data_IF_205536316618
#
_entry.id   IF_205536316618
#
_cell.length_a   1.000
_cell.length_b   1.000
_cell.length_c   1.000
_cell.angle_alpha   90.00
_cell.angle_beta   90.00
_cell.angle_gamma   90.00
#
_symmetry.space_group_name_H-M   'P 1'
#
loop_
_entity.id
_entity.type
_entity.pdbx_description
1 polymer ?
#
# COMPACT_ATOMS: atom_id res chain seq x y z
N UNK A 1 -14.45 16.79 11.10
CA UNK A 1 -13.79 16.14 11.99
C UNK A 1 -13.07 15.10 10.64
N UNK A 2 -11.56 14.68 10.97
CA UNK A 2 -11.03 13.63 10.04
C UNK A 2 -11.68 12.54 10.53
N UNK A 3 -11.99 11.74 9.02
CA UNK A 3 -12.16 10.51 9.82
C UNK A 3 -11.35 9.73 10.24
N UNK A 4 -11.85 8.50 11.39
CA UNK A 4 -10.84 7.58 12.04
C UNK A 4 -9.77 6.94 10.91
N UNK A 5 -10.27 6.35 9.58
CA UNK A 5 -9.68 6.27 8.32
C UNK A 5 -8.42 7.14 8.37
N UNK A 6 -8.51 8.38 8.28
CA UNK A 6 -7.99 9.32 7.73
C UNK A 6 -6.93 9.78 8.70
N UNK A 7 -7.05 9.36 9.97
CA UNK A 7 -6.24 9.55 11.31
C UNK A 7 -5.03 8.25 11.07
N UNK A 8 -5.50 7.09 11.26
CA UNK A 8 -5.15 6.43 10.67
C UNK A 8 -3.81 6.36 9.75
N UNK A 9 -4.44 6.98 8.49
CA UNK A 9 -3.13 6.95 7.39
C UNK A 9 -2.38 8.09 7.78
N UNK A 10 -3.02 9.02 8.42
CA UNK A 10 -2.00 10.18 8.89
C UNK A 10 -0.69 9.64 10.01
N UNK A 11 -1.17 8.15 10.61
CA UNK A 11 -0.31 7.72 11.57
C UNK A 11 0.78 7.23 10.96
N UNK A 12 0.30 6.16 10.09
CA UNK A 12 1.02 5.38 8.80
C UNK A 12 2.26 6.78 8.36
N UNK A 13 1.35 7.38 7.75
CA UNK A 13 2.48 8.57 6.94
C UNK A 13 3.74 9.28 7.72
N UNK A 14 3.09 9.63 9.26
CA UNK A 14 4.34 10.29 10.43
C UNK A 14 5.21 8.61 10.74
N UNK A 15 4.81 7.55 10.22
CA UNK A 15 5.71 6.38 10.53
C UNK A 15 6.54 6.30 9.50
N UNK A 16 6.22 6.43 8.33
CA UNK A 16 7.04 6.37 6.78
C UNK A 16 8.05 7.61 6.66
N UNK A 17 7.63 8.75 7.66
CA UNK A 17 8.80 10.00 7.72
C UNK A 17 10.08 9.06 8.65
N UNK A 18 9.00 9.11 9.62
CA UNK A 18 10.47 8.81 10.53
C UNK A 18 11.64 7.40 9.77
N UNK A 19 10.79 6.26 9.53
CA UNK A 19 11.54 5.36 8.45
C UNK A 19 12.41 5.42 7.28
N UNK A 20 11.71 6.85 6.65
CA UNK A 20 12.75 6.67 6.04
C UNK A 20 12.62 8.51 5.12
N UNK A 21 13.65 9.44 6.17
CA UNK A 21 13.69 10.82 6.81
C UNK A 21 13.99 11.35 5.16
N UNK A 22 14.62 10.88 4.16
CA UNK A 22 14.34 11.26 2.58
C UNK A 22 12.93 11.74 2.01
N UNK A 23 11.67 10.75 2.37
CA UNK A 23 10.53 11.28 1.75
C UNK A 23 10.14 12.57 2.11
N UNK A 24 9.82 13.34 1.35
CA UNK A 24 9.31 14.41 1.51
C UNK A 24 7.74 14.66 1.11
N UNK A 25 7.00 14.79 2.39
CA UNK A 25 5.58 15.05 2.04
C UNK A 25 5.36 16.07 0.36
N UNK A 26 4.12 15.42 -0.07
CA UNK A 26 4.20 16.89 -1.85
C UNK A 26 3.45 17.84 -1.37
N UNK A 27 2.39 17.87 -0.48
CA UNK A 27 2.00 19.16 0.36
C UNK A 27 0.64 19.22 -0.60
N UNK A 28 0.38 18.32 -1.85
CA UNK A 28 -0.89 18.68 -2.51
C UNK A 28 -1.64 18.55 -2.33
N UNK A 29 -2.57 19.34 -1.98
CA UNK A 29 -4.35 18.55 -1.79
C UNK A 29 -5.36 18.17 -2.75
N UNK A 30 -4.80 18.36 -4.18
CA UNK A 30 -5.61 17.59 -5.43
C UNK A 30 -5.50 16.32 -5.09
N UNK A 31 -5.45 15.45 -4.66
CA UNK A 31 -5.19 13.91 -4.48
C UNK A 31 -4.91 13.18 -5.96
N UNK A 32 -3.95 14.13 -6.99
CA UNK A 32 -3.61 13.47 -8.27
C UNK A 32 -1.73 13.54 -8.25
N UNK A 33 -1.30 13.70 -6.73
CA UNK A 33 -0.04 13.59 -6.63
C UNK A 33 0.29 12.46 -5.72
N UNK A 34 0.94 12.00 -5.60
CA UNK A 34 1.52 10.97 -4.54
C UNK A 34 1.57 11.69 -2.98
N UNK A 35 1.22 10.78 -2.09
CA UNK A 35 1.66 11.84 -0.62
C UNK A 35 3.31 11.54 -0.64
N UNK A 36 4.27 11.21 -0.80
CA UNK A 36 5.54 11.41 -0.38
C UNK A 36 6.30 11.69 -1.97
N UNK A 37 7.58 12.61 -1.82
CA UNK A 37 8.64 12.51 -3.28
C UNK A 37 9.47 12.13 -2.69
N UNK A 38 10.62 11.61 -3.09
CA UNK A 38 11.89 11.12 -3.36
C UNK A 38 12.46 11.73 -4.53
N UNK A 39 14.16 11.84 -3.96
CA UNK A 39 14.96 12.36 -5.57
C UNK A 39 14.81 11.08 -6.55
N UNK A 40 14.56 10.61 -6.10
CA UNK A 40 14.34 9.02 -7.72
C UNK A 40 13.13 8.95 -7.99
N UNK A 41 12.06 8.88 -7.29
CA UNK A 41 10.61 8.29 -7.27
C UNK A 41 9.58 9.38 -6.27
N UNK A 42 8.33 8.65 -6.33
CA UNK A 42 6.87 9.83 -5.56
C UNK A 42 7.04 8.15 -5.26
N UNK A 43 6.09 8.16 -3.64
CA UNK A 43 5.34 7.07 -2.93
C UNK A 43 4.15 7.95 -2.56
N UNK A 44 3.54 6.56 -3.19
CA UNK A 44 1.87 6.59 -2.22
C UNK A 44 1.92 5.44 -0.84
N UNK A 45 1.35 6.47 0.17
CA UNK A 45 1.00 5.61 1.15
C UNK A 45 -0.04 4.93 1.39
N UNK A 46 -0.59 3.77 1.70
CA UNK A 46 -1.54 3.38 1.99
C UNK A 46 -1.38 2.16 3.12
N UNK A 47 -2.35 2.03 3.82
CA UNK A 47 -2.32 1.11 5.37
C UNK A 47 -3.66 0.26 5.34
N UNK A 48 -3.56 -0.37 6.11
CA UNK A 48 -4.93 -1.27 6.22
C UNK A 48 -4.58 -1.99 7.16
N UNK A 49 -5.55 -3.09 8.59
CA UNK A 49 -5.39 -3.73 9.42
C UNK A 49 -4.88 -5.09 8.78
N UNK A 50 -4.03 -5.69 9.66
CA UNK A 50 -3.17 -6.78 9.59
C UNK A 50 -3.93 -8.24 8.58
N UNK A 51 -5.34 -8.53 9.49
CA UNK A 51 -5.67 -9.56 9.40
C UNK A 51 -6.40 -9.22 7.68
N UNK A 52 -6.19 -10.67 7.18
CA UNK A 52 -6.49 -11.31 5.73
C UNK A 52 -7.77 -10.41 4.65
N UNK A 53 -8.69 -10.32 5.53
CA UNK A 53 -9.45 -9.78 5.04
C UNK A 53 -9.86 -8.38 4.25
N UNK A 54 -9.04 -7.28 5.32
CA UNK A 54 -9.21 -6.37 5.16
C UNK A 54 -8.16 -5.95 4.23
N UNK A 55 -8.04 -4.92 3.49
CA UNK A 55 -7.20 -4.57 2.64
C UNK A 55 -7.37 -2.75 1.77
N UNK A 56 -6.46 -2.64 1.43
CA UNK A 56 -6.09 -1.22 0.97
C UNK A 56 -7.31 -0.90 -0.37
N UNK A 57 -8.31 0.50 0.00
CA UNK A 57 -8.61 1.18 -1.39
C UNK A 57 -8.13 1.39 -2.29
N UNK A 58 -7.87 0.94 -3.51
CA UNK A 58 -7.50 2.25 -4.55
C UNK A 58 -8.69 2.87 -5.42
N UNK A 59 -8.58 3.70 -5.74
CA UNK A 59 -9.18 4.82 -6.60
C UNK A 59 -8.66 4.66 -7.81
N UNK A 60 -9.83 4.63 -8.41
CA UNK A 60 -9.37 4.72 -10.18
C UNK A 60 -8.91 5.81 -10.54
N UNK A 61 -8.49 7.13 -9.66
CA UNK A 61 -8.12 8.52 -10.48
C UNK A 61 -6.53 7.64 -9.96
N UNK A 62 -6.26 7.56 -8.64
CA UNK A 62 -4.88 7.29 -8.44
C UNK A 62 -4.18 6.42 -9.25
N UNK A 63 -4.63 5.29 -9.89
CA UNK A 63 -4.23 4.46 -10.99
C UNK A 63 -3.76 4.92 -12.25
N UNK A 64 -4.87 5.76 -12.61
CA UNK A 64 -4.17 6.77 -13.99
C UNK A 64 -3.62 7.79 -13.72
N UNK A 65 -3.57 8.84 -13.03
CA UNK A 65 -2.96 9.63 -12.37
C UNK A 65 -1.49 9.62 -12.33
N UNK A 66 -1.04 8.96 -11.63
CA UNK A 66 0.25 8.56 -10.96
C UNK A 66 0.99 7.90 -12.23
N UNK A 67 0.40 7.07 -13.35
CA UNK A 67 0.47 6.70 -14.35
C UNK A 67 1.69 7.95 -15.21
N UNK A 68 1.06 9.17 -15.09
CA UNK A 68 1.54 10.34 -15.88
C UNK A 68 2.65 11.16 -15.00
N UNK A 69 3.28 10.47 -14.10
CA UNK A 69 4.16 11.29 -12.77
C UNK A 69 5.84 11.25 -13.95
N UNK A 70 6.52 12.03 -13.71
CA UNK A 70 7.41 12.29 -14.73
C UNK A 70 8.63 11.15 -13.46
N UNK A 71 8.04 10.46 -12.57
CA UNK A 71 9.45 9.47 -11.77
C UNK A 71 8.69 8.64 -11.92
N UNK A 72 9.02 7.18 -11.30
CA UNK A 72 8.68 6.32 -11.23
C UNK A 72 7.71 6.62 -9.78
N UNK A 73 6.40 5.72 -9.65
CA UNK A 73 5.89 6.05 -8.21
C UNK A 73 5.50 4.32 -7.72
N UNK A 74 6.19 4.36 -6.60
CA UNK A 74 5.73 2.97 -5.57
C UNK A 74 4.60 3.34 -4.67
N UNK A 75 3.94 2.09 -4.69
CA UNK A 75 2.99 2.45 -3.32
C UNK A 75 3.69 1.57 -2.03
N UNK A 76 3.91 2.02 -0.55
CA UNK A 76 3.79 1.42 0.24
C UNK A 76 3.12 1.21 1.34
N UNK A 77 2.71 -0.12 1.17
CA UNK A 77 1.72 -0.54 1.59
C UNK A 77 1.96 -1.72 3.19
N UNK A 78 1.40 -0.64 4.20
CA UNK A 78 1.69 -0.44 5.98
C UNK A 78 0.31 -1.67 6.18
N UNK A 79 0.44 -2.53 7.20
CA UNK A 79 0.25 -3.65 7.80
C UNK A 79 -0.15 -3.12 9.28
N UNK A 80 -1.12 -2.44 10.22
CA UNK A 80 -0.99 -2.39 11.40
C UNK A 80 -2.04 -3.30 11.99
N UNK A 81 -1.52 -3.48 13.18
CA UNK A 81 -2.30 -4.41 14.27
C UNK A 81 -3.56 -3.29 15.53
N UNK A 82 -3.52 -2.51 14.81
CA UNK A 82 -4.80 -1.79 15.85
C UNK A 82 -6.58 -2.35 15.26
N UNK A 83 -6.64 -3.39 15.64
CA UNK A 83 -8.07 -3.67 15.46
C UNK A 83 -8.83 -3.01 16.28
N UNK A 84 -10.13 -3.14 15.79
CA UNK A 84 -11.53 -2.38 16.31
C UNK A 84 -10.96 -0.85 16.13
N UNK A 85 -10.73 -0.44 15.63
CA UNK A 85 -10.36 1.28 15.71
C UNK A 85 -11.36 1.64 15.63
N UNK A 86 -12.67 1.64 15.00
CA UNK A 86 -13.89 2.53 15.30
C UNK A 86 -14.65 2.27 16.43
N UNK A 87 -14.47 1.05 17.59
CA UNK A 87 -14.74 1.04 18.78
C UNK A 87 -13.99 1.76 19.68
N UNK A 88 -12.55 1.44 19.45
CA UNK A 88 -11.73 1.79 20.42
C UNK A 88 -11.51 3.18 20.02
N UNK A 89 -11.35 4.10 19.56
CA UNK A 89 -11.56 5.50 19.36
C UNK A 89 -12.92 6.57 19.02
N UNK A 90 -13.92 5.94 18.88
CA UNK A 90 -15.51 6.60 18.90
C UNK A 90 -15.60 7.32 20.05
N UNK A 91 -16.11 8.76 20.42
CA UNK A 91 -16.26 9.17 21.84
C UNK A 91 -14.61 9.54 22.09
N UNK A 92 -14.19 9.60 21.60
CA UNK A 92 -12.51 10.18 22.27
C UNK A 92 -12.34 11.31 21.80
N UNK A 93 -11.95 12.22 22.13
CA UNK A 93 -11.31 13.64 21.21
C UNK A 93 -10.66 13.14 20.65
N UNK A 94 -10.32 14.13 19.13
CA UNK A 94 -9.49 14.43 18.31
C UNK A 94 -7.85 14.01 19.01
N UNK A 95 -7.27 14.56 19.71
CA UNK A 95 -5.87 14.92 20.69
C UNK A 95 -5.89 13.61 21.22
N UNK A 96 -6.96 12.80 21.45
CA UNK A 96 -7.02 11.63 22.50
C UNK A 96 -6.50 10.57 21.43
N UNK A 97 -7.67 10.53 20.61
CA UNK A 97 -7.25 9.85 19.04
C UNK A 97 -6.16 9.48 18.19
N UNK A 98 -5.68 10.89 18.35
CA UNK A 98 -3.83 10.96 17.76
C UNK A 98 -3.33 10.15 18.70
N UNK A 99 -3.02 10.62 19.86
CA UNK A 99 -2.08 9.77 21.71
C UNK A 99 -2.41 8.43 21.52
N UNK A 100 -3.53 7.95 21.19
CA UNK A 100 -3.97 6.59 21.05
C UNK A 100 -3.33 5.58 20.35
N UNK A 101 -3.57 6.29 18.83
CA UNK A 101 -3.06 5.81 17.70
C UNK A 101 -1.52 5.52 18.10
N UNK A 102 -0.97 6.78 18.09
CA UNK A 102 0.67 6.93 18.65
C UNK A 102 1.46 5.85 19.29
N UNK A 103 0.38 5.70 20.41
CA UNK A 103 1.15 4.62 21.68
C UNK A 103 0.65 2.72 21.06
N UNK A 104 -0.48 3.24 20.67
CA UNK A 104 -1.48 1.59 20.04
C UNK A 104 -1.35 0.88 18.93
N UNK A 105 -1.25 1.86 17.52
CA UNK A 105 -0.56 1.54 16.34
C UNK A 105 0.69 1.17 15.90
N UNK A 106 0.91 -0.24 15.59
CA UNK A 106 2.31 -0.45 15.43
C UNK A 106 1.97 -1.09 14.10
N UNK A 107 3.19 -0.68 13.36
CA UNK A 107 3.10 -1.16 11.78
C UNK A 107 4.24 -2.80 11.72
N UNK A 108 3.22 -4.02 11.69
CA UNK A 108 4.17 -5.30 11.61
C UNK A 108 4.78 -5.46 10.29
N UNK A 109 4.10 -4.48 8.98
CA UNK A 109 4.80 -5.16 7.85
C UNK A 109 4.37 -4.03 6.81
N UNK A 110 5.43 -3.96 6.14
CA UNK A 110 5.76 -3.17 4.83
C UNK A 110 5.92 -3.88 3.28
N UNK A 111 4.83 -3.60 2.35
CA UNK A 111 5.24 -4.29 0.94
C UNK A 111 5.34 -2.90 0.01
N UNK A 112 6.77 -2.81 -0.64
CA UNK A 112 6.69 -1.18 -1.55
C UNK A 112 6.20 -2.34 -2.89
N UNK A 113 5.45 -1.65 -3.62
CA UNK A 113 5.09 -2.16 -5.01
C UNK A 113 4.46 -1.44 -6.16
N UNK A 114 5.32 -1.56 -6.93
CA UNK A 114 4.84 -0.65 -8.44
C UNK A 114 3.55 -0.38 -8.76
N UNK A 115 3.59 1.25 -8.79
CA UNK A 115 2.45 1.36 -9.32
C UNK A 115 1.87 0.72 -10.36
N UNK A 116 2.70 0.10 -11.61
CA UNK A 116 1.92 -0.95 -12.51
C UNK A 116 1.45 -2.33 -12.40
N UNK A 117 2.25 -2.82 -10.54
CA UNK A 117 1.59 -3.83 -10.08
C UNK A 117 0.40 -3.37 -9.67
N UNK A 118 0.48 -2.71 -8.71
CA UNK A 118 -1.22 -2.00 -8.15
C UNK A 118 -2.05 -1.92 -9.74
N UNK A 119 -2.12 -1.01 -10.73
CA UNK A 119 -3.12 -1.16 -12.12
C UNK A 119 -3.25 -2.46 -12.48
N UNK A 120 -2.19 -3.50 -12.61
CA UNK A 120 -2.95 -5.01 -12.92
C UNK A 120 -3.54 -5.84 -11.93
N UNK A 121 -3.48 -5.28 -10.86
CA UNK A 121 -4.46 -5.56 -9.76
C UNK A 121 -5.78 -5.37 -9.66
N UNK A 122 -5.78 -3.86 -10.35
CA UNK A 122 -7.46 -3.26 -9.88
C UNK A 122 -7.59 -3.77 -11.35
N UNK A 123 -7.20 -3.64 -12.34
CA UNK A 123 -7.28 -4.47 -13.77
C UNK A 123 -8.70 -5.98 -13.84
N UNK A 124 -7.93 -6.57 -12.69
CA UNK A 124 -8.37 -7.48 -12.48
C UNK A 124 -9.19 -7.79 -11.35
N UNK A 125 -9.65 -7.14 -10.27
CA UNK A 125 -10.10 -6.82 -9.23
C UNK A 125 -10.63 -5.93 -9.46
N UNK A 126 -10.79 -4.79 -9.95
CA UNK A 126 -12.33 -3.61 -9.79
C UNK A 126 -13.61 -4.11 -9.57
N UNK A 127 -14.30 -3.42 -9.13
CA UNK A 127 -16.03 -4.17 -9.01
C UNK A 127 -16.64 -2.47 -9.80
N UNK A 128 -17.31 -2.72 -9.97
CA UNK A 128 -18.29 -1.89 -10.49
C UNK A 128 -19.41 -1.44 -9.92
N UNK A 129 -19.82 -0.38 -8.62
CA UNK A 129 -20.37 -0.20 -7.84
C UNK A 129 -21.93 0.19 -8.69
N UNK A 130 -22.81 -0.37 -7.89
CA UNK A 130 -24.41 -0.94 -8.50
C UNK A 130 -24.80 0.46 -9.04
N UNK A 131 -24.43 1.68 -8.70
CA UNK A 131 -24.87 3.19 -8.95
C UNK A 131 -23.97 3.75 -9.96
N UNK A 132 -23.36 3.02 -10.70
CA UNK A 132 -22.73 3.31 -12.17
C UNK A 132 -21.26 4.48 -12.21
N UNK A 133 -20.98 4.31 -11.12
CA UNK A 133 -20.06 5.63 -10.32
C UNK A 133 -19.20 5.72 -8.96
N UNK A 134 -17.63 5.11 -9.34
CA UNK A 134 -16.50 4.51 -8.70
C UNK A 134 -16.51 3.62 -8.82
N UNK A 135 -15.15 2.89 -9.32
CA UNK A 135 -14.52 1.47 -9.94
C UNK A 135 -13.61 1.80 -8.22
N UNK A 136 -13.96 1.27 -7.25
CA UNK A 136 -13.08 0.96 -6.12
C UNK A 136 -12.34 -0.37 -6.62
N UNK A 137 -11.08 -0.72 -6.42
CA UNK A 137 -10.46 -2.25 -5.55
C UNK A 137 -10.13 -2.07 -4.50
N UNK A 138 -10.26 -3.32 -3.61
CA UNK A 138 -9.83 -3.73 -2.73
C UNK A 138 -8.27 -4.63 -2.91
N UNK A 139 -7.10 -4.07 -2.69
CA UNK A 139 -6.09 -5.06 -2.77
C UNK A 139 -5.46 -5.45 -1.42
N UNK A 140 -5.85 -6.69 -0.81
CA UNK A 140 -5.42 -7.66 0.10
C UNK A 140 -4.33 -7.66 0.21
N UNK A 141 -3.53 -8.15 1.33
CA UNK A 141 -1.93 -8.46 1.57
C UNK A 141 -1.98 -9.96 0.89
N UNK A 142 -3.16 -10.65 0.90
CA UNK A 142 -3.26 -12.13 0.40
C UNK A 142 -2.96 -11.66 -1.27
N UNK A 143 -3.06 -10.75 -1.70
CA UNK A 143 -2.89 -10.82 -3.27
C UNK A 143 -1.46 -10.72 -3.40
N UNK A 144 -0.72 -9.32 -2.68
CA UNK A 144 0.83 -9.47 -3.29
C UNK A 144 1.20 -10.88 -2.76
N UNK A 145 1.06 -11.05 -1.20
CA UNK A 145 2.22 -12.39 -1.01
C UNK A 145 1.76 -13.10 -2.45
N UNK A 146 0.82 -13.92 -2.84
CA UNK A 146 0.49 -14.64 -3.51
C UNK A 146 1.21 -14.33 -5.11
N UNK A 147 1.72 -13.06 -5.36
CA UNK A 147 2.11 -12.82 -6.49
C UNK A 147 3.73 -12.77 -5.96
N UNK A 148 3.96 -12.29 -4.75
CA UNK A 148 5.39 -12.73 -4.25
C UNK A 148 5.73 -14.35 -4.54
N UNK A 149 5.29 -15.41 -3.55
CA UNK A 149 5.47 -16.54 -3.87
C UNK A 149 4.95 -17.11 -5.45
N UNK A 150 4.27 -16.38 -6.32
CA UNK A 150 4.14 -16.80 -7.53
C UNK A 150 2.94 -18.62 -7.03
N UNK A 151 1.73 -17.84 -6.22
CA UNK A 151 1.03 -18.95 -5.66
C UNK A 151 0.17 -19.28 -6.78
N UNK A 152 -0.53 -20.58 -6.30
CA UNK A 152 -1.79 -21.40 -7.37
C UNK A 152 -2.90 -20.90 -6.65
N UNK A 153 -3.73 -20.13 -7.66
CA UNK A 153 -5.03 -19.25 -7.01
C UNK A 153 -5.67 -19.65 -7.97
N UNK A 154 -7.54 -19.67 -7.35
CA UNK A 154 -8.35 -20.15 -7.79
C UNK A 154 -9.44 -19.24 -7.91
N UNK A 155 -9.48 -18.13 -9.67
CA UNK A 155 -10.68 -17.42 -10.51
C UNK A 155 -11.60 -18.12 -11.34
N UNK A 156 -13.26 -17.56 -10.43
CA UNK A 156 -14.01 -18.23 -11.08
C UNK A 156 -13.75 -19.42 -11.93
N UNK A 157 -13.56 -20.69 -10.70
CA UNK A 157 -13.41 -22.25 -10.97
C UNK A 157 -12.26 -22.65 -11.31
N UNK A 158 -11.25 -21.63 -12.39
CA UNK A 158 -9.76 -21.94 -12.96
C UNK A 158 -8.56 -21.68 -11.80
N UNK A 159 -7.72 -22.86 -12.13
CA UNK A 159 -6.45 -22.51 -11.25
C UNK A 159 -5.46 -21.74 -12.28
N UNK A 160 -5.02 -20.45 -11.71
CA UNK A 160 -3.91 -19.51 -12.58
C UNK A 160 -2.65 -19.46 -11.22
N UNK A 161 -1.14 -19.42 -12.43
CA UNK A 161 -0.05 -18.60 -11.26
C UNK A 161 -0.52 -17.51 -10.77
N UNK A 162 -0.41 -17.03 -9.97
CA UNK A 162 -0.76 -15.45 -9.48
C UNK A 162 -0.19 -14.62 -10.08
N UNK A 163 0.89 -14.40 -10.52
CA UNK A 163 1.86 -13.86 -11.41
C UNK A 163 1.40 -13.83 -12.96
N UNK A 164 1.11 -14.72 -13.44
CA UNK A 164 0.74 -15.09 -14.61
C UNK A 164 -1.12 -14.36 -14.78
N UNK A 165 -1.85 -14.86 -13.88
CA UNK A 165 -3.00 -13.97 -14.05
C UNK A 165 -3.33 -12.74 -13.62
N UNK A 166 -2.36 -12.03 -12.83
CA UNK A 166 -1.75 -10.68 -12.73
C UNK A 166 -1.04 -10.01 -13.95
N UNK A 167 -0.51 -10.40 -14.98
CA UNK A 167 0.18 -10.26 -15.88
C UNK A 167 1.79 -9.25 -15.60
N UNK A 168 2.39 -10.05 -14.49
CA UNK A 168 3.64 -9.82 -13.84
C UNK A 168 4.57 -10.88 -14.07
N UNK A 169 5.58 -10.38 -15.32
CA UNK A 169 6.27 -11.54 -15.67
C UNK A 169 7.63 -11.43 -14.43
N UNK A 170 8.12 -12.82 -14.14
CA UNK A 170 9.30 -12.71 -13.62
C UNK A 170 10.59 -12.30 -14.11
N UNK A 171 10.64 -12.07 -15.48
CA UNK A 171 12.25 -11.83 -15.80
C UNK A 171 12.26 -10.29 -15.80
N UNK A 172 10.96 -9.62 -15.56
CA UNK A 172 11.11 -8.42 -15.57
C UNK A 172 11.06 -7.97 -14.60
N UNK A 173 10.79 -8.23 -13.46
CA UNK A 173 10.52 -8.18 -11.76
C UNK A 173 11.64 -8.65 -10.55
N UNK A 174 11.66 -8.16 -9.57
CA UNK A 174 12.32 -8.24 -8.51
C UNK A 174 11.17 -8.78 -7.46
N UNK A 175 11.34 -9.95 -6.26
CA UNK A 175 10.41 -9.93 -5.17
C UNK A 175 11.07 -9.97 -4.41
N UNK A 176 10.57 -9.84 -3.32
CA UNK A 176 11.09 -10.49 -1.78
C UNK A 176 9.48 -10.47 -0.88
N UNK A 177 9.56 -11.72 -0.41
CA UNK A 177 8.80 -12.36 0.61
C UNK A 177 9.12 -11.02 1.81
N UNK A 178 8.28 -10.73 2.40
CA UNK A 178 8.48 -9.83 3.50
C UNK A 178 9.57 -10.68 4.82
N UNK A 179 9.90 -10.08 5.43
CA UNK A 179 11.54 -10.14 6.25
C UNK A 179 11.93 -9.47 6.91
N UNK A 180 11.87 -9.95 8.75
CA UNK A 180 11.80 -9.19 9.60
C UNK A 180 13.58 -8.14 9.21
N UNK A 181 13.51 -6.50 9.10
CA UNK A 181 14.57 -5.76 9.30
C UNK A 181 14.71 -5.22 10.59
N UNK A 182 16.03 -5.71 11.46
CA UNK A 182 15.85 -5.43 12.70
C UNK A 182 16.18 -3.69 12.93
N UNK A 183 16.78 -3.25 11.98
CA UNK A 183 17.21 -2.11 12.17
C UNK A 183 16.10 -1.30 12.19
N UNK A 184 14.32 -1.85 11.55
CA UNK A 184 13.82 -0.70 11.28
C UNK A 184 12.60 -1.72 12.08
N UNK A 185 12.75 -2.67 12.56
CA UNK A 185 11.87 -3.21 13.98
C UNK A 185 10.78 -3.82 12.84
N UNK A 186 10.64 -3.85 11.98
CA UNK A 186 9.42 -4.49 10.67
C UNK A 186 9.53 -5.34 9.42
N UNK A 187 8.89 -6.34 8.97
CA UNK A 187 8.87 -7.27 7.79
C UNK A 187 8.82 -6.32 6.53
N UNK A 188 9.82 -6.24 5.74
CA UNK A 188 9.85 -5.50 4.06
C UNK A 188 9.64 -6.22 3.45
N UNK A 189 8.70 -6.76 2.56
CA UNK A 189 8.83 -7.10 1.30
C UNK A 189 8.71 -5.93 -0.12
N UNK A 190 8.63 -6.11 -0.98
CA UNK A 190 8.89 -6.00 -2.50
C UNK A 190 8.29 -6.59 -3.53
N UNK A 191 7.62 -6.29 -4.77
CA UNK A 191 7.10 -6.55 -5.95
C UNK A 191 7.21 -4.88 -7.06
N UNK A 192 8.48 -5.02 -7.62
CA UNK A 192 9.15 -3.99 -8.26
C UNK A 192 9.72 -4.64 -9.66
N UNK A 193 9.55 -3.45 -10.42
CA UNK A 193 10.30 -3.82 -11.87
C UNK A 193 11.97 -3.77 -11.87
N UNK A 194 12.84 -4.68 -12.52
CA UNK A 194 14.28 -4.55 -12.07
C UNK A 194 14.59 -3.75 -12.40
N UNK A 195 14.27 -2.75 -13.01
CA UNK A 195 14.96 -0.95 -13.52
C UNK A 195 14.98 -0.50 -12.49
N UNK A 196 14.39 -0.48 -11.58
CA UNK A 196 13.51 0.38 -10.22
C UNK A 196 14.17 -0.30 -8.59
N UNK A 197 15.23 -1.27 -9.07
CA UNK A 197 15.94 -1.83 -7.73
C UNK A 197 16.77 -0.77 -7.49
N UNK A 198 17.31 0.48 -8.07
CA UNK A 198 17.74 1.79 -6.96
C UNK A 198 16.67 2.15 -5.99
N UNK A 199 15.82 1.93 -6.24
CA UNK A 199 14.68 2.63 -5.44
C UNK A 199 14.79 1.72 -4.11
N UNK A 200 14.99 0.18 -4.29
CA UNK A 200 15.52 -0.35 -3.00
C UNK A 200 16.41 -0.24 -1.95
N UNK A 201 17.33 0.81 -2.68
CA UNK A 201 18.64 0.98 -1.76
C UNK A 201 18.41 2.66 -0.63
N UNK A 202 17.32 2.97 -1.44
CA UNK A 202 16.15 4.11 -0.68
C UNK A 202 15.37 4.04 0.34
N UNK A 203 14.95 2.82 0.64
CA UNK A 203 13.89 2.09 1.61
C UNK A 203 14.20 0.72 2.16
N UNK A 204 15.10 0.11 2.17
CA UNK A 204 16.07 -0.50 2.62
C UNK A 204 16.94 -0.06 3.85
#
# INVERSE_FOLDING_TARGET
MPSIQTLIGERFEQVLQELYPDLQHTGDTNNRTPDFAHALFYAEAKVCFQQRDFGIHLKQYQIEAFASCNKPVIYIVGFHDFERSMERLTGLSLQAQKRKLEREMDIGRIVIVANQTMKQIWKRRNYVCEKGHIQDCTVRGTHLQQIIDNAEIRVNGAMHRARAYYGIPSRSYTFATPQFQESKGLEIGHILPKQWEAILHCVY
#
